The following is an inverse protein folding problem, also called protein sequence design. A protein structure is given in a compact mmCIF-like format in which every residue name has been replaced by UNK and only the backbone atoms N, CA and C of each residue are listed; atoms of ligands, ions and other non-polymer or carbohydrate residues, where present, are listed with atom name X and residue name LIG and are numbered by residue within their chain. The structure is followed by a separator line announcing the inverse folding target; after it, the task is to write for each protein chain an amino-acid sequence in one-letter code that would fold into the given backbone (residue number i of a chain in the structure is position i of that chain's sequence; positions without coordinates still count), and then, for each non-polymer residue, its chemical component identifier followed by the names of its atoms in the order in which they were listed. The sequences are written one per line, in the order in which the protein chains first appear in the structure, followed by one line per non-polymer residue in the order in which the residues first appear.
data_IF_181396535606
#
_entry.id   IF_181396535606
#
_cell.length_a   1.000
_cell.length_b   1.000
_cell.length_c   1.000
_cell.angle_alpha   90.00
_cell.angle_beta   90.00
_cell.angle_gamma   90.00
#
_symmetry.space_group_name_H-M   'P 1'
#
loop_
_entity.id
_entity.type
_entity.pdbx_description
1 polymer ?
#
# COMPACT_ATOMS: atom_id res chain seq x y z
N UNK A 1 17.09 -5.90 -1.83
CA UNK A 1 16.68 -5.52 -3.14
C UNK A 1 16.21 -5.25 -4.02
N UNK A 2 14.56 -4.84 -4.23
CA UNK A 2 13.06 -5.38 -5.02
C UNK A 2 13.90 -4.64 -6.19
N UNK A 3 13.51 -5.95 -7.43
CA UNK A 3 14.16 -5.66 -8.71
C UNK A 3 12.54 -5.34 -10.01
N UNK A 4 12.41 -5.19 -10.77
CA UNK A 4 11.52 -5.45 -11.80
C UNK A 4 12.31 -6.53 -12.97
N UNK A 5 11.36 -7.32 -13.49
CA UNK A 5 12.52 -8.13 -14.40
C UNK A 5 11.17 -8.06 -15.42
N UNK A 6 11.52 -8.19 -16.57
CA UNK A 6 10.42 -8.56 -17.85
C UNK A 6 11.07 -9.43 -18.54
N UNK A 7 9.80 -10.79 -19.24
CA UNK A 7 9.89 -11.72 -19.75
C UNK A 7 9.79 -11.09 -21.27
N UNK A 8 11.36 -11.91 -21.68
CA UNK A 8 11.19 -11.39 -23.40
C UNK A 8 10.46 -11.88 -24.19
N UNK A 9 9.78 -12.94 -23.87
CA UNK A 9 8.19 -13.57 -24.33
C UNK A 9 6.96 -12.58 -24.37
N UNK A 10 6.61 -12.56 -23.30
CA UNK A 10 5.34 -12.23 -23.20
C UNK A 10 5.49 -10.68 -22.46
N UNK A 11 6.48 -9.77 -22.45
CA UNK A 11 6.46 -8.34 -22.35
C UNK A 11 6.10 -8.53 -20.91
N UNK A 12 5.57 -9.14 -19.95
CA UNK A 12 5.53 -9.21 -18.38
C UNK A 12 6.44 -8.58 -17.81
N UNK A 13 6.15 -7.81 -16.55
CA UNK A 13 6.82 -7.49 -16.01
C UNK A 13 6.69 -7.44 -14.33
N UNK A 14 7.24 -8.40 -13.90
CA UNK A 14 7.49 -8.86 -12.34
C UNK A 14 8.18 -7.89 -11.31
N UNK A 15 7.32 -7.68 -10.44
CA UNK A 15 8.26 -7.09 -9.10
C UNK A 15 8.89 -8.48 -8.34
N UNK A 16 10.19 -8.33 -8.22
CA UNK A 16 10.71 -8.92 -7.17
C UNK A 16 11.49 -8.69 -5.85
N UNK A 17 10.57 -8.95 -4.88
CA UNK A 17 11.59 -8.78 -3.93
C UNK A 17 12.36 -9.32 -3.02
N UNK A 18 12.87 -8.75 -2.30
CA UNK A 18 13.93 -9.19 -1.45
C UNK A 18 13.39 -9.96 -0.15
N UNK A 19 12.72 -9.47 -0.14
CA UNK A 19 12.10 -10.28 1.56
C UNK A 19 11.32 -11.64 0.94
N UNK A 20 11.48 -12.29 2.29
CA UNK A 20 10.21 -13.63 2.15
C UNK A 20 9.11 -13.03 2.35
N UNK A 21 8.21 -13.10 1.06
CA UNK A 21 6.56 -12.73 1.72
C UNK A 21 6.26 -13.69 2.53
N UNK A 22 5.76 -13.38 3.79
CA UNK A 22 5.26 -14.49 4.92
C UNK A 22 3.72 -14.95 4.30
N UNK A 23 3.97 -16.15 3.75
CA UNK A 23 2.96 -16.77 3.34
C UNK A 23 1.82 -17.05 4.80
N UNK A 24 0.72 -16.75 4.27
CA UNK A 24 -0.17 -17.09 5.39
C UNK A 24 -0.32 -18.13 5.89
N UNK A 25 0.16 -18.51 6.74
CA UNK A 25 -0.01 -19.94 7.69
C UNK A 25 -1.15 -20.60 7.80
N UNK A 26 -2.04 -21.27 7.08
CA UNK A 26 -3.07 -21.39 7.35
C UNK A 26 -3.39 -21.24 9.07
N UNK A 27 -4.45 -19.92 9.19
CA UNK A 27 -4.69 -20.08 10.72
C UNK A 27 -5.79 -21.04 11.20
N UNK A 28 -5.68 -22.75 11.56
CA UNK A 28 -6.74 -22.71 12.00
C UNK A 28 -7.17 -22.30 13.31
N UNK A 29 -8.21 -21.46 12.68
CA UNK A 29 -9.28 -20.59 13.61
C UNK A 29 -8.65 -19.85 14.59
N UNK A 30 -7.66 -18.90 13.68
CA UNK A 30 -7.44 -17.98 14.60
C UNK A 30 -8.40 -17.02 15.50
N UNK A 31 -8.27 -17.39 16.76
CA UNK A 31 -9.37 -16.83 18.17
C UNK A 31 -9.25 -15.16 17.58
N UNK A 32 -9.83 -14.68 17.46
CA UNK A 32 -10.04 -13.05 17.15
C UNK A 32 -9.29 -12.69 18.21
N UNK A 33 -8.84 -11.75 18.23
CA UNK A 33 -7.61 -11.06 19.08
C UNK A 33 -7.28 -9.48 19.41
N UNK A 34 -7.83 -8.80 19.34
CA UNK A 34 -7.46 -7.19 18.44
C UNK A 34 -6.38 -6.60 19.98
N UNK A 35 -6.10 -7.44 20.94
CA UNK A 35 -5.03 -7.28 21.42
C UNK A 35 -3.48 -7.38 20.86
N UNK A 36 -3.36 -8.55 19.81
CA UNK A 36 -2.36 -8.67 19.07
C UNK A 36 -2.40 -8.13 17.90
N UNK A 37 -3.51 -7.31 17.32
CA UNK A 37 -3.45 -6.97 15.57
C UNK A 37 -2.56 -5.85 16.04
N UNK A 38 -1.74 -5.13 15.05
CA UNK A 38 -1.34 -4.24 15.35
C UNK A 38 -1.99 -2.90 14.72
N UNK A 39 -2.84 -2.85 14.09
CA UNK A 39 -4.11 -2.27 13.18
C UNK A 39 -4.84 -1.73 14.14
N UNK A 40 -4.78 -2.27 15.21
CA UNK A 40 -5.86 -2.46 16.32
C UNK A 40 -5.75 -0.72 16.72
N UNK A 41 -6.92 0.12 17.69
CA UNK A 41 -6.62 1.19 18.44
C UNK A 41 -5.94 0.58 19.63
N UNK A 42 -5.14 1.69 19.94
CA UNK A 42 -4.27 1.15 21.19
C UNK A 42 -2.83 -0.28 21.11
N UNK A 43 -2.90 0.31 19.86
CA UNK A 43 -1.25 -0.75 19.28
C UNK A 43 -0.65 0.05 17.96
N UNK A 44 -0.64 1.40 17.91
CA UNK A 44 0.16 2.35 17.01
C UNK A 44 1.44 2.16 17.36
N UNK A 45 1.64 2.30 18.07
CA UNK A 45 3.65 2.38 18.31
C UNK A 45 4.06 1.00 18.01
N UNK A 46 3.10 -0.25 17.72
CA UNK A 46 3.78 -1.87 16.98
C UNK A 46 3.48 -1.44 15.25
N UNK A 47 3.06 -0.01 14.95
CA UNK A 47 3.20 0.21 13.12
C UNK A 47 3.95 1.32 13.41
N UNK A 48 4.91 1.51 11.85
CA UNK A 48 5.21 2.73 12.08
C UNK A 48 4.67 4.26 11.97
N UNK A 49 5.03 5.38 12.48
CA UNK A 49 4.48 6.32 12.45
C UNK A 49 3.47 7.17 11.25
N UNK A 50 2.11 7.23 11.75
CA UNK A 50 1.28 7.60 10.68
C UNK A 50 1.60 8.62 10.34
N UNK A 51 1.81 9.36 9.03
CA UNK A 51 2.09 10.59 8.53
C UNK A 51 0.95 11.35 7.79
N UNK A 52 0.02 10.38 7.95
CA UNK A 52 -1.46 10.77 7.76
C UNK A 52 -2.52 10.08 9.02
N UNK A 53 -3.40 10.53 9.81
CA UNK A 53 -4.62 10.39 10.45
C UNK A 53 -5.48 11.30 10.15
N UNK A 54 -6.80 10.48 10.34
CA UNK A 54 -8.03 11.51 9.91
C UNK A 54 -8.91 10.73 11.19
N UNK A 55 -9.22 12.25 11.74
CA UNK A 55 -10.17 12.05 12.59
C UNK A 55 -11.78 12.87 12.62
N UNK A 56 -12.79 11.98 12.31
CA UNK A 56 -13.52 12.75 11.86
C UNK A 56 -14.95 12.79 13.50
N UNK A 57 -14.99 13.50 13.30
CA UNK A 57 -16.40 14.00 14.40
C UNK A 57 -17.32 15.23 14.02
N UNK A 58 -18.60 14.76 14.04
CA UNK A 58 -19.67 15.28 13.51
C UNK A 58 -19.39 15.89 12.40
N UNK A 59 -19.01 15.01 11.45
CA UNK A 59 -19.06 15.67 10.54
C UNK A 59 -18.36 16.23 9.72
N UNK A 60 -16.71 16.75 10.77
CA UNK A 60 -15.36 17.62 10.58
C UNK A 60 -15.03 16.63 10.64
N UNK A 61 -13.72 16.77 9.62
CA UNK A 61 -12.47 16.12 9.42
C UNK A 61 -11.48 16.76 9.76
N UNK A 62 -10.45 16.18 10.37
CA UNK A 62 -9.10 16.77 10.53
C UNK A 62 -8.27 15.85 10.08
N UNK A 63 -7.10 16.64 9.70
CA UNK A 63 -6.24 15.61 9.26
C UNK A 63 -4.56 16.25 10.24
N UNK A 64 -4.37 15.18 10.84
CA UNK A 64 -3.56 14.63 11.89
C UNK A 64 -1.95 13.95 11.35
N UNK A 65 -1.07 14.35 11.72
CA UNK A 65 -0.20 12.89 11.99
C UNK A 65 0.47 12.88 13.53
N UNK A 66 0.58 11.64 13.63
CA UNK A 66 1.44 10.86 14.48
C UNK A 66 2.73 11.69 15.14
N UNK A 67 3.34 11.20 16.40
CA UNK A 67 4.86 11.84 16.42
C UNK A 67 4.95 10.35 17.27
N UNK A 68 6.34 10.81 17.70
CA UNK A 68 7.73 9.70 18.27
C UNK A 68 6.56 9.71 20.09
N UNK A 69 5.87 8.47 20.25
CA UNK A 69 5.30 8.17 21.59
C UNK A 69 4.49 9.57 22.06
N UNK A 70 4.01 9.76 20.85
CA UNK A 70 2.68 10.67 21.09
C UNK A 70 1.50 10.10 19.43
N UNK A 71 1.14 8.98 19.78
CA UNK A 71 -0.25 8.89 18.88
C UNK A 71 -1.52 9.07 18.80
N UNK A 72 -1.98 9.76 17.56
CA UNK A 72 -2.75 10.08 17.37
C UNK A 72 -4.49 8.88 18.23
N UNK A 73 -5.08 9.49 18.91
CA UNK A 73 -6.24 8.54 19.48
C UNK A 73 -7.43 8.26 18.85
N UNK A 74 -8.85 8.21 18.96
CA UNK A 74 -9.71 8.20 18.12
C UNK A 74 -9.83 8.52 16.78
N UNK A 75 -8.84 7.50 15.94
CA UNK A 75 -8.71 8.16 14.81
C UNK A 75 -9.57 7.14 14.18
N UNK A 76 -10.45 7.65 12.81
CA UNK A 76 -10.76 7.08 11.73
C UNK A 76 -10.21 5.96 10.61
N UNK A 77 -9.50 6.52 10.41
CA UNK A 77 -8.37 6.07 8.80
C UNK A 77 -7.46 6.46 9.45
N UNK A 78 -5.52 5.59 9.29
CA UNK A 78 -4.55 5.91 9.61
C UNK A 78 -3.88 5.57 8.08
N UNK A 79 -2.83 6.50 7.95
CA UNK A 79 -1.99 5.80 6.34
C UNK A 79 -0.48 6.17 7.02
N UNK A 80 0.29 4.65 6.82
CA UNK A 80 1.74 5.01 7.50
C UNK A 80 2.29 4.33 5.91
N UNK A 81 3.88 4.52 6.29
CA UNK A 81 4.89 3.57 5.29
C UNK A 81 4.28 2.16 6.25
N UNK A 82 4.47 1.27 4.67
CA UNK A 82 4.62 -0.38 5.54
C UNK A 82 5.54 -0.55 6.38
N UNK A 83 5.39 -1.54 7.41
CA UNK A 83 6.86 -1.77 7.60
C UNK A 83 7.81 -3.22 6.99
N UNK A 84 7.22 -3.60 6.32
CA UNK A 84 7.78 -4.63 5.44
C UNK A 84 7.67 -4.38 3.90
N UNK A 85 8.24 -2.93 3.46
CA UNK A 85 7.56 -2.21 2.67
C UNK A 85 8.39 -3.30 1.42
N UNK A 86 7.31 -3.24 0.12
CA UNK A 86 7.86 -4.50 -1.11
C UNK A 86 9.06 -3.22 -1.67
N UNK A 87 8.76 -2.00 -1.59
CA UNK A 87 9.25 -0.83 -2.40
C UNK A 87 9.82 0.05 -1.83
N UNK A 88 10.62 0.61 -1.86
CA UNK A 88 11.69 1.46 -0.82
C UNK A 88 12.10 2.59 -2.05
N UNK A 89 11.83 4.18 -1.22
CA UNK A 89 12.20 5.25 -1.88
C UNK A 89 13.80 4.80 -2.64
N UNK A 90 14.01 5.73 -3.70
CA UNK A 90 15.56 6.11 -3.85
C UNK A 90 16.70 6.72 -2.86
N UNK A 91 17.17 6.11 -2.70
CA UNK A 91 18.19 6.16 -1.21
C UNK A 91 19.50 6.91 -2.04
N UNK A 92 20.14 6.67 -3.19
CA UNK A 92 21.25 7.25 -3.96
C UNK A 92 21.56 6.68 -5.52
N UNK A 93 22.56 7.44 -5.82
CA UNK A 93 22.56 7.49 -7.64
C UNK A 93 22.93 5.91 -7.60
N UNK A 94 23.51 5.24 -6.89
CA UNK A 94 24.29 3.66 -6.83
C UNK A 94 23.09 2.86 -6.99
N UNK A 95 21.84 3.38 -6.81
CA UNK A 95 20.71 2.29 -6.32
C UNK A 95 20.02 2.52 -7.50
N UNK A 96 20.54 3.55 -8.72
CA UNK A 96 19.74 3.48 -10.17
C UNK A 96 20.95 3.23 -10.67
N UNK A 97 21.51 1.79 -10.81
CA UNK A 97 22.35 1.62 -11.54
C UNK A 97 21.55 0.52 -12.57
N UNK A 98 20.69 0.30 -13.93
CA UNK A 98 20.32 -0.49 -14.92
C UNK A 98 21.14 -1.72 -15.22
N UNK A 99 21.13 -2.90 -14.27
CA UNK A 99 21.80 -3.75 -14.60
C UNK A 99 21.07 -4.37 -16.02
N UNK A 100 21.73 -4.77 -17.00
CA UNK A 100 21.72 -5.35 -17.92
C UNK A 100 22.41 -6.90 -17.82
N UNK A 101 21.47 -7.67 -17.14
CA UNK A 101 21.56 -9.29 -16.69
C UNK A 101 22.27 -9.90 -18.02
N UNK A 102 22.49 -11.10 -17.65
CA UNK A 102 23.15 -12.26 -18.59
C UNK A 102 22.04 -12.54 -19.28
N UNK A 103 22.31 -12.17 -20.82
CA UNK A 103 20.63 -12.33 -21.34
C UNK A 103 20.13 -13.62 -21.34
N UNK A 104 18.84 -13.48 -21.37
CA UNK A 104 18.03 -12.34 -22.37
C UNK A 104 16.63 -11.72 -20.98
N UNK A 105 17.46 -12.03 -19.98
CA UNK A 105 16.75 -11.14 -18.73
C UNK A 105 16.85 -9.58 -18.34
N UNK A 106 15.92 -9.27 -18.91
CA UNK A 106 16.00 -7.32 -18.50
C UNK A 106 15.81 -6.90 -17.07
N UNK A 107 16.40 -6.76 -16.11
CA UNK A 107 16.28 -5.75 -14.82
C UNK A 107 16.49 -4.73 -14.23
N UNK A 108 15.78 -3.91 -13.53
CA UNK A 108 15.93 -2.78 -13.13
C UNK A 108 15.08 -2.82 -11.75
N UNK A 109 16.15 -1.92 -10.97
CA UNK A 109 15.69 -1.48 -9.66
C UNK A 109 14.33 -1.37 -9.12
N UNK A 110 13.54 -1.40 -8.88
CA UNK A 110 12.44 -0.67 -7.95
C UNK A 110 12.58 0.35 -6.81
N UNK A 111 12.02 0.72 -7.60
CA UNK A 111 12.22 2.40 -6.31
C UNK A 111 10.27 2.40 -6.20
N UNK A 112 10.26 3.17 -4.99
CA UNK A 112 8.80 3.68 -4.45
C UNK A 112 8.75 3.52 -3.33
N UNK A 113 7.15 3.58 -2.99
CA UNK A 113 6.69 3.95 -1.37
C UNK A 113 5.37 3.00 -1.09
N UNK A 114 5.59 2.06 -0.23
CA UNK A 114 4.44 1.31 0.10
C UNK A 114 3.90 1.70 1.29
N UNK A 115 2.55 2.18 1.07
CA UNK A 115 1.49 2.43 1.91
C UNK A 115 0.71 1.77 2.78
N UNK A 116 0.68 0.99 3.85
CA UNK A 116 -0.43 0.60 4.52
C UNK A 116 -1.69 1.85 4.96
N UNK A 117 -3.02 1.44 4.93
CA UNK A 117 -3.73 2.67 4.80
C UNK A 117 -4.90 1.66 5.80
N UNK A 118 -5.18 2.17 7.09
CA UNK A 118 -5.90 0.99 8.43
C UNK A 118 -7.45 2.12 7.56
N UNK A 119 -8.60 1.15 7.45
CA UNK A 119 -9.67 1.50 6.61
C UNK A 119 -10.77 1.97 7.63
N UNK A 120 -10.92 1.39 8.77
CA UNK A 120 -11.71 1.73 10.29
C UNK A 120 -10.74 0.97 11.14
N UNK A 121 -11.61 1.92 12.49
CA UNK A 121 -10.57 1.32 13.95
C UNK A 121 -10.99 -0.15 14.51
N UNK A 122 -12.68 -0.60 13.73
CA UNK A 122 -13.06 -1.78 13.74
C UNK A 122 -11.97 -2.82 13.16
N UNK A 123 -11.67 -3.81 14.01
CA UNK A 123 -10.89 -5.06 13.53
C UNK A 123 -12.15 -5.95 12.65
N UNK A 124 -13.13 -6.27 12.85
CA UNK A 124 -14.06 -7.21 11.95
C UNK A 124 -15.03 -6.31 11.10
N UNK A 125 -15.16 -5.04 10.58
CA UNK A 125 -15.53 -3.98 10.43
C UNK A 125 -15.82 -5.31 8.89
N UNK A 126 -17.45 -5.76 7.91
CA UNK A 126 -17.62 -5.55 6.84
C UNK A 126 -17.55 -4.45 5.96
N UNK A 127 -17.09 -4.62 4.85
CA UNK A 127 -16.75 -3.60 4.07
C UNK A 127 -18.75 -2.93 3.91
N UNK A 128 -19.73 -3.68 3.59
CA UNK A 128 -21.01 -3.58 3.34
C UNK A 128 -21.29 -2.70 4.32
N UNK A 129 -21.08 -2.65 5.37
CA UNK A 129 -21.68 -2.50 6.88
C UNK A 129 -21.08 -0.96 6.78
N UNK A 130 -20.08 -0.58 6.51
CA UNK A 130 -18.91 0.87 6.67
C UNK A 130 -19.81 1.73 6.45
N UNK A 131 -20.25 2.40 7.49
CA UNK A 131 -20.94 4.14 6.82
C UNK A 131 -20.14 5.17 5.68
N UNK A 132 -21.18 5.50 4.91
CA UNK A 132 -20.59 6.88 3.81
C UNK A 132 -19.57 7.48 4.38
N UNK A 133 -20.03 7.98 5.90
CA UNK A 133 -18.68 8.88 6.15
C UNK A 133 -17.73 8.10 6.44
N UNK A 134 -17.36 7.04 6.96
CA UNK A 134 -16.01 6.37 7.01
C UNK A 134 -15.75 6.50 5.69
N UNK A 135 -16.00 5.99 4.52
CA UNK A 135 -16.18 5.88 3.18
C UNK A 135 -15.18 6.77 2.85
N UNK A 136 -16.11 8.17 2.89
CA UNK A 136 -15.78 9.20 2.44
C UNK A 136 -14.29 9.92 3.33
N UNK A 137 -13.78 9.24 4.61
CA UNK A 137 -12.83 9.52 5.32
C UNK A 137 -11.58 8.96 4.47
N UNK A 138 -11.68 7.50 3.99
CA UNK A 138 -10.73 6.58 3.59
C UNK A 138 -10.53 6.71 2.20
N UNK A 139 -11.21 7.16 1.09
CA UNK A 139 -11.28 8.17 0.00
C UNK A 139 -10.39 9.48 -0.01
N UNK A 140 -10.87 10.47 1.22
CA UNK A 140 -10.07 11.80 1.20
C UNK A 140 -8.84 11.19 1.05
N UNK A 141 -8.39 10.27 2.67
CA UNK A 141 -6.74 9.59 3.04
C UNK A 141 -6.21 9.09 1.77
N UNK A 142 -6.41 7.96 0.82
CA UNK A 142 -6.69 8.02 -0.67
C UNK A 142 -6.16 8.93 -1.38
N UNK A 143 -6.71 9.76 -1.58
CA UNK A 143 -6.38 10.83 -2.40
C UNK A 143 -5.23 11.67 -2.19
N UNK A 144 -5.06 12.30 -0.79
CA UNK A 144 -4.08 12.95 -0.36
C UNK A 144 -2.89 11.99 -0.54
N UNK A 145 -2.66 11.01 -0.32
CA UNK A 145 -1.54 9.68 -0.37
C UNK A 145 -1.28 9.54 -2.12
N UNK A 146 -2.21 9.70 -2.51
CA UNK A 146 -2.03 9.42 -4.14
C UNK A 146 -1.47 10.86 -4.52
N UNK A 147 -1.99 11.93 -4.25
CA UNK A 147 -1.28 13.22 -5.03
C UNK A 147 0.02 13.38 -4.09
N UNK A 148 0.14 13.05 -2.81
CA UNK A 148 1.59 12.95 -2.60
C UNK A 148 2.84 12.40 -3.09
N UNK A 149 2.23 10.94 -3.56
CA UNK A 149 3.34 9.73 -3.91
C UNK A 149 3.37 10.18 -5.10
N UNK A 150 2.60 10.66 -6.08
CA UNK A 150 2.70 11.37 -7.39
C UNK A 150 3.53 12.78 -7.66
N UNK A 151 3.35 13.10 -6.60
CA UNK A 151 4.69 14.39 -6.83
C UNK A 151 6.07 13.95 -6.44
N UNK A 152 6.42 12.89 -6.47
CA UNK A 152 7.32 11.91 -5.93
C UNK A 152 8.21 11.79 -7.18
N UNK A 153 9.39 11.89 -7.08
CA UNK A 153 10.05 10.96 -8.47
C UNK A 153 10.23 9.71 -8.65
N UNK A 154 10.39 9.26 -9.62
CA UNK A 154 10.19 7.81 -10.24
C UNK A 154 8.96 7.14 -10.14
N UNK A 155 7.88 7.97 -9.86
CA UNK A 155 6.90 7.48 -9.99
C UNK A 155 5.54 7.69 -11.39
N UNK A 156 5.48 6.54 -11.61
CA UNK A 156 4.79 6.43 -13.12
C UNK A 156 3.40 5.63 -12.73
N UNK A 157 2.74 5.08 -11.72
CA UNK A 157 1.61 4.64 -11.39
C UNK A 157 1.52 3.75 -10.27
N UNK A 158 0.44 4.10 -9.40
CA UNK A 158 0.15 3.72 -7.92
C UNK A 158 -0.58 2.30 -7.66
N UNK A 159 -0.57 1.15 -7.74
CA UNK A 159 -1.53 0.46 -7.27
C UNK A 159 -2.03 0.55 -5.88
N UNK A 160 -3.40 0.54 -6.20
CA UNK A 160 -3.92 0.20 -4.34
C UNK A 160 -5.05 -0.83 -4.99
N UNK A 161 -4.98 -2.13 -3.77
CA UNK A 161 -5.40 -2.92 -3.36
C UNK A 161 -5.68 -3.02 -1.98
N UNK A 162 -7.48 -3.71 -2.29
CA UNK A 162 -7.79 -3.84 -0.85
C UNK A 162 -8.52 -5.26 -0.75
N UNK A 163 -7.48 -6.19 -0.10
CA UNK A 163 -7.88 -7.52 -0.01
C UNK A 163 -8.52 -8.41 1.24
N UNK A 164 -9.50 -8.44 1.15
CA UNK A 164 -10.34 -8.98 2.61
C UNK A 164 -10.60 -10.38 2.81
N UNK A 165 -10.48 -11.05 3.63
CA UNK A 165 -10.41 -12.65 3.80
C UNK A 165 -9.22 -13.48 3.61
N UNK A 166 -9.70 -15.20 3.97
CA UNK A 166 -9.11 -15.69 3.78
C UNK A 166 -8.21 -16.39 2.73
N UNK A 167 -9.01 -16.05 1.50
CA UNK A 167 -8.70 -16.89 -0.24
C UNK A 167 -7.89 -15.21 -0.65
N UNK A 168 -7.99 -14.32 0.33
CA UNK A 168 -7.96 -13.15 -0.97
C UNK A 168 -6.23 -12.68 -1.00
N UNK A 169 -5.50 -13.68 0.05
CA UNK A 169 -4.19 -13.37 -0.14
C UNK A 169 -3.85 -12.20 0.70
N UNK A 170 -4.97 -11.52 1.81
CA UNK A 170 -4.38 -10.27 2.74
C UNK A 170 -3.31 -10.93 3.86
N UNK A 171 -2.74 -10.47 3.72
CA UNK A 171 -1.69 -10.25 5.40
C UNK A 171 -2.11 -10.29 6.62
N UNK A 172 -3.64 -9.83 6.77
CA UNK A 172 -3.72 -9.56 8.00
C UNK A 172 -4.97 -9.31 7.69
N UNK A 173 -5.95 -9.40 9.13
CA UNK A 173 -7.77 -9.56 9.12
C UNK A 173 -8.42 -8.20 8.81
N UNK A 174 -7.42 -7.18 9.84
CA UNK A 174 -8.12 -5.93 10.09
C UNK A 174 -8.30 -5.24 8.94
N UNK A 175 -9.31 -4.85 8.34
CA UNK A 175 -9.48 -3.96 7.24
C UNK A 175 -8.58 -2.87 6.87
N UNK A 176 -7.65 -3.37 5.76
CA UNK A 176 -6.83 -2.29 5.27
C UNK A 176 -6.39 -2.26 4.08
N UNK A 177 -5.93 -0.77 3.69
CA UNK A 177 -5.54 -1.13 2.04
C UNK A 177 -4.31 -0.41 2.26
N UNK A 178 -3.45 -1.32 1.07
CA UNK A 178 -2.54 -1.23 0.46
C UNK A 178 -2.32 -0.70 -1.05
N UNK A 179 -0.97 0.70 -0.58
CA UNK A 179 -0.81 1.59 -1.87
C UNK A 179 0.72 1.72 -2.23
N UNK A 180 0.97 0.75 -3.37
CA UNK A 180 2.13 0.44 -4.17
C UNK A 180 2.40 1.44 -5.04
N UNK A 181 3.67 2.62 -5.18
CA UNK A 181 3.81 2.89 -6.20
C UNK A 181 5.16 2.27 -7.03
N UNK A 182 5.02 2.78 -8.46
CA UNK A 182 6.11 1.83 -9.27
C UNK A 182 6.33 2.59 -9.70
N UNK A 183 7.83 2.77 -10.68
CA UNK A 183 8.41 3.54 -11.67
C UNK A 183 8.04 3.46 -12.93
N UNK A 184 7.49 2.47 -13.19
CA UNK A 184 7.31 1.83 -14.39
C UNK A 184 5.16 1.79 -14.61
N UNK A 185 4.84 1.99 -15.59
CA UNK A 185 3.67 1.82 -15.87
C UNK A 185 3.28 0.13 -16.83
N UNK A 186 2.47 -0.47 -15.40
CA UNK A 186 1.66 -1.81 -16.28
C UNK A 186 0.94 -1.95 -17.57
N UNK A 187 2.10 -3.00 -17.90
CA UNK A 187 1.54 -3.05 -19.55
C UNK A 187 0.27 -3.01 -19.89
N UNK A 188 -0.08 -3.77 -18.72
CA UNK A 188 -2.18 -3.90 -19.48
C UNK A 188 -2.21 -2.06 -19.19
N UNK A 189 -2.20 -1.53 -18.53
CA UNK A 189 -2.67 0.15 -18.08
C UNK A 189 -2.09 0.68 -19.95
N UNK A 190 -0.84 0.37 -20.21
CA UNK A 190 -0.50 1.07 -21.14
C UNK A 190 -0.82 0.52 -22.51
N UNK A 191 -1.56 -0.25 -22.56
CA UNK A 191 -2.56 -1.07 -23.66
C UNK A 191 -3.47 -0.62 -23.77
N UNK A 192 -4.51 -0.42 -22.29
CA UNK A 192 -5.57 0.26 -22.05
C UNK A 192 -5.65 1.43 -22.90
N UNK A 193 -4.56 2.53 -22.33
CA UNK A 193 -4.43 3.82 -22.43
C UNK A 193 -4.57 4.45 -24.28
N UNK A 194 -3.40 3.10 -24.78
CA UNK A 194 -3.11 3.04 -26.28
C UNK A 194 -4.62 2.91 -26.77
N UNK A 195 -5.28 2.09 -26.66
CA UNK A 195 -6.73 1.89 -27.09
C UNK A 195 -7.48 3.30 -27.01
N UNK A 196 -7.40 4.05 -25.97
CA UNK A 196 -8.69 5.47 -25.23
C UNK A 196 -7.64 5.98 -26.40
N UNK A 197 -6.91 5.63 -26.45
CA UNK A 197 -6.22 7.34 -27.45
C UNK A 197 -6.64 7.04 -28.87
N UNK A 198 -6.94 5.88 -29.31
CA UNK A 198 -6.82 5.53 -30.80
C UNK A 198 -8.31 5.67 -31.17
N UNK A 199 -9.12 5.33 -29.84
CA UNK A 199 -10.87 5.82 -30.41
C UNK A 199 -11.31 7.38 -30.17
N UNK A 200 -10.75 8.11 -30.02
CA UNK A 200 -10.39 9.45 -30.18
C UNK A 200 -10.07 10.35 -31.23
#
# INVERSE_FOLDING_TARGET
MSEIRESDFSRRKVLFTGNKISTIKKSTKSKYNRKNCELCPGNESKTNIADLVIKSKKGILSKLNDEIDNYVDDWSVRAFINKDPLVKPEKSKKDSEIGYGEVPLYHEPSFGYHYTIVITPDHIADLSDMENEQWVNVFTTIQDKARWIYAQKNVSYVVISLNKGELSGTSKEHPHIEMISLPILPKIIEEEANIVQRSI
#
